data_IF_830225594080
#
_entry.id   IF_830225594080
#
_cell.length_a   1.000
_cell.length_b   1.000
_cell.length_c   1.000
_cell.angle_alpha   90.00
_cell.angle_beta   90.00
_cell.angle_gamma   90.00
#
_symmetry.space_group_name_H-M   'P 1'
#
loop_
_entity.id
_entity.type
_entity.pdbx_description
1 polymer ?
#
# COMPACT_ATOMS: atom_id res chain seq x y z
N UNK A 1 16.39 -8.16 -7.01
CA UNK A 1 15.60 -8.41 -6.32
C UNK A 1 14.86 -9.11 -7.52
N UNK A 2 14.69 -10.63 -7.82
CA UNK A 2 13.29 -11.50 -8.94
C UNK A 2 12.30 -10.49 -8.58
N UNK A 3 12.01 -10.21 -9.68
CA UNK A 3 10.49 -9.77 -9.64
C UNK A 3 9.51 -11.25 -9.44
N UNK A 4 10.00 -12.50 -10.03
CA UNK A 4 8.74 -13.46 -9.37
C UNK A 4 9.11 -13.73 -8.39
N UNK A 5 10.29 -13.69 -7.86
CA UNK A 5 9.92 -14.07 -6.32
C UNK A 5 9.81 -13.20 -4.86
N UNK A 6 9.89 -11.95 -5.21
CA UNK A 6 8.63 -10.89 -4.51
C UNK A 6 6.99 -11.07 -5.16
N UNK A 7 7.18 -11.26 -6.12
CA UNK A 7 5.42 -12.12 -6.27
C UNK A 7 4.98 -12.97 -5.28
N UNK A 8 5.85 -14.35 -5.34
CA UNK A 8 5.19 -15.36 -4.51
C UNK A 8 5.44 -15.12 -3.19
N UNK A 9 6.56 -14.16 -2.37
CA UNK A 9 6.33 -14.14 -1.08
C UNK A 9 5.18 -13.19 -0.78
N UNK A 10 4.78 -12.24 -1.75
CA UNK A 10 3.55 -11.62 -1.58
C UNK A 10 2.02 -12.60 -1.20
N UNK A 11 2.40 -13.35 -2.42
CA UNK A 11 0.75 -14.28 -2.63
C UNK A 11 1.03 -15.14 -1.46
N UNK A 12 2.04 -15.97 -0.78
CA UNK A 12 2.21 -16.30 0.52
C UNK A 12 1.92 -16.12 1.68
N UNK A 13 2.24 -14.56 1.95
CA UNK A 13 2.03 -13.52 2.95
C UNK A 13 0.55 -13.60 2.73
N UNK A 14 -0.12 -13.43 2.11
CA UNK A 14 -1.97 -13.42 2.13
C UNK A 14 -1.99 -14.54 2.38
N UNK A 15 -1.86 -15.17 1.60
CA UNK A 15 -2.09 -16.51 1.85
C UNK A 15 -2.27 -17.35 3.26
N UNK A 16 -0.90 -16.27 3.85
CA UNK A 16 -0.64 -17.29 5.35
C UNK A 16 -2.07 -16.18 6.54
N UNK A 17 -2.18 -14.57 6.10
CA UNK A 17 -2.79 -13.96 7.09
C UNK A 17 -4.05 -14.94 6.81
N UNK A 18 -4.93 -15.08 5.73
CA UNK A 18 -6.01 -15.59 5.29
C UNK A 18 -6.19 -16.61 6.16
N UNK A 19 -5.13 -18.04 6.09
CA UNK A 19 -5.06 -19.20 6.63
C UNK A 19 -5.53 -19.19 8.36
N UNK A 20 -4.42 -18.04 8.97
CA UNK A 20 -4.34 -17.80 10.43
C UNK A 20 -5.73 -17.05 10.78
N UNK A 21 -6.28 -15.87 9.54
CA UNK A 21 -7.90 -15.62 9.97
C UNK A 21 -8.83 -17.31 10.05
N UNK A 22 -8.98 -17.29 9.29
CA UNK A 22 -10.04 -18.62 9.49
C UNK A 22 -9.36 -19.55 10.35
N UNK A 23 -8.35 -19.84 10.73
CA UNK A 23 -7.93 -20.93 11.73
C UNK A 23 -8.48 -20.01 12.93
N UNK A 24 -8.48 -18.75 13.05
CA UNK A 24 -8.61 -17.39 14.62
C UNK A 24 -10.17 -17.71 14.67
N UNK A 25 -11.18 -17.45 13.04
CA UNK A 25 -12.54 -17.51 13.09
C UNK A 25 -12.40 -19.31 13.53
N UNK A 26 -12.41 -20.06 13.31
CA UNK A 26 -12.86 -21.91 14.20
C UNK A 26 -12.87 -21.57 15.50
N UNK A 27 -11.56 -20.85 15.60
CA UNK A 27 -11.19 -21.22 17.67
C UNK A 27 -12.34 -20.41 17.88
N UNK A 28 -12.46 -19.65 17.82
CA UNK A 28 -13.24 -18.43 18.20
C UNK A 28 -15.21 -18.64 18.04
N UNK A 29 -15.25 -19.36 17.13
CA UNK A 29 -16.73 -19.92 16.35
C UNK A 29 -16.83 -21.43 17.72
N UNK A 30 -15.76 -22.40 17.69
CA UNK A 30 -15.81 -22.94 18.99
C UNK A 30 -16.22 -22.87 20.22
N UNK A 31 -15.12 -21.88 20.68
CA UNK A 31 -15.12 -21.71 21.91
C UNK A 31 -16.75 -20.89 22.08
N UNK A 32 -17.31 -20.21 21.46
CA UNK A 32 -18.64 -19.18 21.57
C UNK A 32 -19.43 -20.38 21.75
N UNK A 33 -19.82 -21.51 20.63
CA UNK A 33 -20.60 -22.86 20.57
C UNK A 33 -20.76 -23.22 22.04
N UNK A 34 -19.32 -23.70 22.68
CA UNK A 34 -18.39 -24.65 23.80
C UNK A 34 -19.78 -23.71 24.87
N UNK A 35 -19.49 -22.41 24.92
CA UNK A 35 -19.76 -21.26 26.30
C UNK A 35 -21.55 -21.31 26.02
N UNK A 36 -22.13 -21.23 25.04
CA UNK A 36 -23.20 -20.97 24.92
C UNK A 36 -23.92 -22.15 25.32
N UNK A 37 -23.38 -23.85 24.61
CA UNK A 37 -24.14 -25.08 25.11
C UNK A 37 -24.22 -24.96 26.77
N UNK A 38 -22.67 -24.44 27.72
CA UNK A 38 -22.97 -24.74 28.74
C UNK A 38 -24.08 -23.51 29.79
N UNK A 39 -24.15 -22.55 29.12
CA UNK A 39 -25.34 -21.65 29.83
C UNK A 39 -26.54 -22.20 29.49
N UNK A 40 -26.60 -22.44 28.21
CA UNK A 40 -28.27 -23.69 27.97
C UNK A 40 -28.24 -24.75 28.87
N UNK A 41 -27.49 -25.83 29.32
CA UNK A 41 -27.35 -26.77 30.14
C UNK A 41 -27.45 -26.35 31.15
N UNK A 42 -26.88 -25.36 32.04
CA UNK A 42 -27.24 -25.12 33.32
C UNK A 42 -28.18 -24.32 33.68
N UNK A 43 -28.66 -23.14 32.72
CA UNK A 43 -30.31 -22.74 32.80
C UNK A 43 -31.54 -24.18 32.79
N UNK A 44 -30.95 -24.93 32.07
CA UNK A 44 -32.04 -25.83 31.93
C UNK A 44 -32.10 -26.88 33.11
N UNK A 45 -30.89 -27.13 34.12
CA UNK A 45 -30.44 -28.03 35.41
C UNK A 45 -31.25 -26.96 36.28
N UNK A 46 -31.15 -26.12 36.54
CA UNK A 46 -31.29 -24.81 37.16
C UNK A 46 -32.89 -24.81 37.25
N UNK A 47 -33.72 -25.03 35.76
CA UNK A 47 -34.98 -25.33 35.66
C UNK A 47 -35.74 -26.32 36.16
N UNK A 48 -35.36 -27.17 36.03
CA UNK A 48 -35.67 -28.39 36.89
C UNK A 48 -35.60 -28.33 38.28
N UNK A 49 -34.46 -27.29 38.87
CA UNK A 49 -34.85 -27.77 40.21
C UNK A 49 -36.17 -26.37 41.03
N UNK A 50 -36.03 -25.42 39.78
CA UNK A 50 -37.34 -24.87 40.36
C UNK A 50 -38.53 -25.50 40.11
N UNK A 51 -38.51 -26.19 39.39
CA UNK A 51 -39.87 -26.85 38.75
C UNK A 51 -39.90 -27.74 39.95
N UNK A 52 -39.02 -28.65 40.33
CA UNK A 52 -39.05 -29.89 41.26
C UNK A 52 -39.70 -29.14 42.53
N UNK A 53 -39.03 -28.21 42.90
CA UNK A 53 -39.32 -27.59 44.23
C UNK A 53 -40.62 -26.64 44.25
N UNK A 54 -41.06 -26.11 43.10
CA UNK A 54 -42.65 -25.84 42.70
C UNK A 54 -43.73 -26.87 43.06
N UNK A 55 -42.99 -28.06 42.26
CA UNK A 55 -44.00 -29.14 42.46
C UNK A 55 -44.48 -30.29 43.38
N UNK A 56 -43.38 -29.77 44.25
CA UNK A 56 -43.42 -30.25 46.15
C UNK A 56 -43.81 -29.58 46.60
N UNK A 57 -43.96 -28.37 46.57
CA UNK A 57 -44.68 -27.47 47.30
C UNK A 57 -46.40 -26.97 47.10
N UNK A 58 -46.63 -28.10 46.03
CA UNK A 58 -48.25 -28.20 45.88
C UNK A 58 -48.60 -29.43 46.02
N UNK A 59 -47.94 -30.46 45.97
CA UNK A 59 -48.26 -31.70 46.76
C UNK A 59 -49.37 -31.70 48.00
N UNK A 60 -50.29 -32.25 48.26
CA UNK A 60 -50.91 -32.63 49.63
C UNK A 60 -51.11 -33.08 50.15
N UNK A 61 -49.90 -34.60 49.41
CA UNK A 61 -49.63 -35.75 50.66
C UNK A 61 -48.29 -35.16 51.33
N UNK A 62 -48.22 -36.37 52.45
CA UNK A 62 -47.92 -36.46 53.24
C UNK A 62 -46.08 -36.95 52.89
N UNK A 63 -45.15 -35.91 52.68
CA UNK A 63 -43.97 -36.33 52.24
C UNK A 63 -43.40 -36.22 53.93
N UNK A 64 -42.86 -37.67 54.33
CA UNK A 64 -42.63 -37.59 55.93
C UNK A 64 -41.39 -36.94 55.77
N UNK A 65 -41.19 -35.93 56.94
CA UNK A 65 -40.20 -35.33 57.25
C UNK A 65 -39.22 -35.95 58.14
N UNK A 66 -38.25 -36.08 56.95
CA UNK A 66 -36.66 -36.58 56.98
C UNK A 66 -36.48 -37.78 56.23
N UNK A 67 -37.22 -38.02 54.94
CA UNK A 67 -37.36 -38.83 53.59
C UNK A 67 -35.68 -38.78 53.65
N UNK A 68 -34.90 -39.54 53.69
CA UNK A 68 -33.26 -40.05 53.36
C UNK A 68 -33.57 -40.62 51.82
N UNK A 69 -33.05 -39.62 51.14
CA UNK A 69 -32.01 -39.62 50.05
C UNK A 69 -31.25 -41.17 49.66
N UNK A 70 -31.42 -42.45 49.78
CA UNK A 70 -30.63 -43.36 50.11
C UNK A 70 -30.36 -43.52 48.23
N UNK A 71 -29.60 -42.98 47.75
CA UNK A 71 -29.24 -43.15 45.92
C UNK A 71 -28.55 -44.63 46.21
N UNK A 72 -28.53 -45.61 45.69
CA UNK A 72 -27.66 -46.34 45.27
C UNK A 72 -26.26 -45.92 45.21
N UNK A 73 -25.51 -45.76 46.63
CA UNK A 73 -24.32 -45.41 46.50
C UNK A 73 -23.20 -46.32 45.20
N UNK A 74 -23.64 -47.55 44.84
CA UNK A 74 -23.20 -48.59 43.49
C UNK A 74 -22.89 -47.14 42.41
N UNK A 75 -24.03 -46.36 42.13
CA UNK A 75 -24.59 -45.64 41.16
C UNK A 75 -23.85 -44.69 41.12
N UNK A 76 -22.78 -43.69 42.19
CA UNK A 76 -22.93 -42.83 42.06
C UNK A 76 -21.03 -42.38 41.79
N UNK A 77 -20.82 -41.30 41.60
CA UNK A 77 -19.03 -41.71 41.07
C UNK A 77 -18.69 -39.82 41.33
N UNK A 78 -18.94 -39.17 42.36
CA UNK A 78 -18.94 -37.65 41.93
C UNK A 78 -17.38 -37.45 41.59
N UNK A 79 -17.32 -36.73 40.66
CA UNK A 79 -15.91 -35.93 40.22
C UNK A 79 -16.25 -34.81 40.15
N UNK A 80 -16.83 -33.75 39.79
CA UNK A 80 -17.27 -32.47 39.78
C UNK A 80 -18.73 -32.18 39.71
N UNK A 81 -18.11 -30.80 39.99
CA UNK A 81 -19.64 -30.08 40.10
C UNK A 81 -20.57 -30.30 39.59
N UNK A 82 -21.19 -30.27 38.09
CA UNK A 82 -22.01 -31.00 37.64
C UNK A 82 -22.43 -32.13 37.43
N UNK A 83 -21.41 -33.02 37.67
CA UNK A 83 -22.10 -34.65 38.36
C UNK A 83 -22.73 -34.36 39.78
N UNK A 84 -22.28 -33.58 40.91
CA UNK A 84 -22.83 -33.19 42.12
C UNK A 84 -24.57 -32.86 41.83
N UNK A 85 -24.55 -31.96 41.09
CA UNK A 85 -26.15 -31.40 40.62
C UNK A 85 -26.99 -32.36 40.13
N UNK A 86 -26.04 -32.99 38.66
CA UNK A 86 -27.25 -33.94 38.26
C UNK A 86 -27.12 -35.33 39.15
N UNK A 87 -26.28 -35.72 40.18
CA UNK A 87 -26.81 -36.47 41.22
C UNK A 87 -28.12 -35.95 42.21
N UNK A 88 -28.38 -34.40 42.47
CA UNK A 88 -29.28 -34.07 42.97
C UNK A 88 -30.48 -33.96 42.28
N UNK A 89 -30.38 -33.78 41.16
CA UNK A 89 -31.56 -33.43 40.11
C UNK A 89 -32.60 -35.47 39.94
N UNK A 90 -31.08 -36.19 39.63
CA UNK A 90 -32.18 -37.57 39.44
C UNK A 90 -32.34 -37.94 40.56
N UNK A 91 -32.39 -37.79 41.70
CA UNK A 91 -32.86 -38.07 43.29
C UNK A 91 -33.71 -37.43 43.45
N UNK A 92 -34.15 -36.29 43.04
CA UNK A 92 -35.38 -35.35 43.28
C UNK A 92 -36.45 -36.17 42.00
N UNK A 93 -36.01 -36.52 41.15
CA UNK A 93 -36.83 -37.22 40.13
C UNK A 93 -37.22 -38.29 40.55
N UNK A 94 -36.72 -39.01 41.00
CA UNK A 94 -36.90 -40.26 41.76
C UNK A 94 -37.65 -40.73 43.16
N UNK A 95 -37.51 -39.24 44.05
CA UNK A 95 -39.23 -38.86 44.78
C UNK A 95 -40.25 -38.58 44.43
N UNK A 96 -39.85 -37.82 43.04
CA UNK A 96 -41.61 -37.52 42.35
C UNK A 96 -42.34 -38.57 42.00
N UNK A 97 -41.19 -39.60 41.49
CA UNK A 97 -41.47 -41.00 40.55
C UNK A 97 -42.32 -41.35 41.80
N UNK A 98 -41.86 -41.72 43.09
CA UNK A 98 -41.83 -43.16 44.34
C UNK A 98 -43.24 -42.56 44.97
N UNK A 99 -43.61 -40.78 44.97
CA UNK A 99 -45.49 -40.37 45.84
C UNK A 99 -45.61 -39.76 44.05
N UNK A 100 -45.52 -40.59 42.83
CA UNK A 100 -46.80 -40.42 41.99
C UNK A 100 -46.81 -38.74 42.06
N UNK A 101 -45.75 -37.80 42.11
CA UNK A 101 -45.69 -36.85 41.25
C UNK A 101 -45.41 -36.34 40.13
N UNK A 102 -46.18 -36.14 39.27
CA UNK A 102 -45.75 -35.93 38.21
C UNK A 102 -45.28 -34.51 37.50
N UNK A 103 -44.18 -34.74 36.43
CA UNK A 103 -43.38 -33.92 36.28
C UNK A 103 -44.25 -33.09 35.25
N UNK A 104 -44.59 -31.88 35.69
CA UNK A 104 -45.21 -30.64 34.99
C UNK A 104 -44.34 -29.89 33.51
N UNK A 105 -44.71 -30.04 32.29
CA UNK A 105 -43.96 -29.97 31.33
C UNK A 105 -44.03 -28.43 31.28
N UNK A 106 -45.34 -27.91 31.32
CA UNK A 106 -45.32 -26.34 31.30
C UNK A 106 -44.97 -25.72 32.41
N UNK A 107 -44.92 -25.98 33.68
CA UNK A 107 -44.03 -25.24 34.78
C UNK A 107 -42.79 -25.42 34.45
N UNK A 108 -42.02 -26.90 34.16
CA UNK A 108 -40.56 -26.40 33.65
C UNK A 108 -40.53 -25.85 32.22
N UNK A 109 -40.91 -25.58 31.17
CA UNK A 109 -41.27 -24.59 30.04
C UNK A 109 -40.63 -22.99 30.43
N UNK A 110 -41.74 -22.53 31.52
CA UNK A 110 -41.87 -21.43 32.46
C UNK A 110 -40.72 -21.47 32.93
N UNK A 111 -40.43 -22.30 33.80
CA UNK A 111 -38.97 -22.09 34.28
C UNK A 111 -37.82 -22.35 33.63
N UNK A 112 -37.74 -22.82 32.70
CA UNK A 112 -36.40 -22.66 31.72
C UNK A 112 -36.23 -21.23 30.98
N UNK A 113 -37.94 -20.88 30.70
CA UNK A 113 -37.62 -19.34 29.65
C UNK A 113 -37.10 -18.39 30.58
N UNK A 114 -37.73 -18.71 31.94
CA UNK A 114 -36.82 -17.72 33.59
C UNK A 114 -35.54 -17.88 33.45
N UNK A 115 -35.14 -19.11 33.11
CA UNK A 115 -33.45 -19.32 33.17
C UNK A 115 -32.64 -18.43 32.51
N UNK A 116 -33.39 -18.95 31.13
CA UNK A 116 -32.62 -18.81 29.94
C UNK A 116 -33.02 -16.72 30.14
N UNK A 117 -34.16 -16.37 29.91
CA UNK A 117 -33.73 -14.92 30.49
C UNK A 117 -32.91 -14.24 31.53
N UNK A 118 -32.15 -14.50 32.55
CA UNK A 118 -30.96 -14.34 33.34
C UNK A 118 -29.83 -14.52 32.40
N UNK A 119 -29.52 -15.52 31.66
CA UNK A 119 -28.77 -15.56 30.80
C UNK A 119 -28.62 -14.63 29.22
N UNK A 120 -29.61 -13.97 29.10
CA UNK A 120 -30.29 -12.97 27.63
C UNK A 120 -30.12 -13.85 27.01
N UNK A 121 -30.75 -15.33 27.48
CA UNK A 121 -30.75 -16.41 25.82
C UNK A 121 -32.67 -16.44 25.88
N UNK A 122 -33.70 -15.29 26.50
CA UNK A 122 -34.96 -15.59 26.73
C UNK A 122 -35.76 -15.48 24.98
N UNK A 123 -35.13 -14.89 24.10
CA UNK A 123 -35.52 -15.18 22.69
C UNK A 123 -35.51 -16.29 22.46
N UNK A 124 -35.03 -17.36 22.37
CA UNK A 124 -34.12 -18.79 22.11
C UNK A 124 -35.82 -19.21 22.22
N UNK A 125 -35.95 -20.21 20.83
CA UNK A 125 -37.14 -21.49 20.95
C UNK A 125 -36.64 -22.65 21.25
N UNK A 126 -37.47 -22.97 21.77
CA UNK A 126 -36.89 -24.65 22.43
C UNK A 126 -37.99 -25.67 23.13
N UNK A 127 -38.08 -26.64 22.57
CA UNK A 127 -38.75 -27.90 22.80
C UNK A 127 -37.81 -28.21 23.74
N UNK A 128 -38.98 -29.10 24.59
CA UNK A 128 -38.55 -30.18 26.04
C UNK A 128 -39.12 -31.53 25.75
N UNK A 129 -38.62 -32.46 25.20
CA UNK A 129 -39.03 -33.62 24.82
C UNK A 129 -38.27 -34.75 26.06
N UNK A 130 -39.45 -36.00 26.29
CA UNK A 130 -38.88 -36.99 27.06
C UNK A 130 -38.05 -37.93 25.71
N UNK A 131 -37.24 -38.37 26.66
CA UNK A 131 -36.09 -39.10 25.42
C UNK A 131 -36.23 -40.45 26.04
N UNK A 132 -36.46 -41.78 25.57
CA UNK A 132 -35.82 -43.22 25.78
C UNK A 132 -34.47 -43.13 25.96
N UNK A 133 -34.04 -43.77 27.20
CA UNK A 133 -32.54 -43.91 27.09
C UNK A 133 -31.97 -45.45 26.81
N UNK A 134 -31.49 -45.97 26.34
CA UNK A 134 -30.69 -47.19 26.17
C UNK A 134 -29.76 -47.51 27.82
N UNK A 135 -30.87 -47.58 28.40
CA UNK A 135 -29.52 -48.03 30.13
C UNK A 135 -28.55 -49.24 29.56
N UNK A 136 -28.18 -49.72 28.84
CA UNK A 136 -27.17 -50.27 28.69
C UNK A 136 -26.30 -49.62 28.66
N UNK A 137 -26.26 -48.16 27.88
CA UNK A 137 -24.85 -47.30 27.55
C UNK A 137 -24.57 -46.55 28.99
N UNK A 138 -25.20 -46.72 30.28
CA UNK A 138 -24.97 -45.73 30.91
C UNK A 138 -25.29 -46.34 32.36
N UNK A 139 -23.69 -46.37 33.08
CA UNK A 139 -23.81 -47.28 34.26
C UNK A 139 -23.81 -47.10 35.89
N UNK A 140 -23.59 -45.42 35.32
CA UNK A 140 -23.33 -44.62 36.57
C UNK A 140 -24.34 -42.67 36.28
N UNK A 141 -25.10 -42.23 37.65
CA UNK A 141 -25.22 -41.04 36.70
C UNK A 141 -24.29 -40.36 36.53
N UNK A 142 -22.86 -40.50 36.25
CA UNK A 142 -21.78 -39.19 35.86
C UNK A 142 -21.78 -39.80 34.48
N UNK A 143 -22.05 -40.57 33.66
CA UNK A 143 -21.40 -41.19 32.49
C UNK A 143 -22.56 -39.91 31.64
N UNK A 144 -23.91 -39.44 32.20
CA UNK A 144 -24.36 -38.21 31.73
C UNK A 144 -23.65 -37.25 31.48
N UNK A 145 -22.99 -36.37 32.69
CA UNK A 145 -22.00 -35.47 32.79
C UNK A 145 -20.89 -35.65 31.73
N UNK A 146 -20.01 -37.02 31.61
CA UNK A 146 -19.10 -37.34 30.87
C UNK A 146 -19.77 -37.33 29.11
N UNK A 147 -21.05 -37.73 29.04
CA UNK A 147 -21.26 -37.96 27.39
C UNK A 147 -21.65 -36.01 26.83
N UNK A 148 -20.39 -35.72 26.63
CA UNK A 148 -20.63 -34.26 26.09
C UNK A 148 -20.41 -35.01 24.66
N UNK A 149 -21.08 -35.61 23.68
CA UNK A 149 -21.50 -35.91 22.58
C UNK A 149 -22.62 -35.13 22.12
N UNK A 150 -22.00 -34.05 22.01
CA UNK A 150 -22.82 -32.65 21.38
C UNK A 150 -24.16 -33.32 20.02
N UNK A 151 -24.65 -34.09 20.01
CA UNK A 151 -25.81 -34.50 19.18
C UNK A 151 -26.00 -33.13 18.00
N UNK A 152 -25.11 -32.55 17.15
CA UNK A 152 -24.80 -31.62 16.55
C UNK A 152 -25.69 -32.11 15.13
N UNK A 153 -27.73 -31.96 15.45
CA UNK A 153 -28.43 -32.16 14.29
C UNK A 153 -28.37 -30.74 13.72
N UNK A 154 -28.41 -30.63 11.98
CA UNK A 154 -28.14 -29.74 11.45
C UNK A 154 -28.25 -28.34 11.22
N UNK A 155 -29.53 -28.16 12.36
CA UNK A 155 -29.85 -26.96 13.16
C UNK A 155 -29.81 -26.75 14.68
N UNK A 156 -29.84 -27.63 15.46
CA UNK A 156 -30.29 -27.51 16.74
C UNK A 156 -29.22 -28.15 17.72
N UNK A 157 -29.27 -27.40 18.65
CA UNK A 157 -28.59 -27.44 19.77
C UNK A 157 -29.65 -28.36 21.05
N UNK A 158 -29.00 -29.53 21.28
CA UNK A 158 -29.41 -30.43 22.24
C UNK A 158 -28.43 -30.08 23.91
N UNK A 159 -29.55 -30.16 24.90
CA UNK A 159 -28.65 -30.24 26.15
C UNK A 159 -28.68 -31.82 26.36
N UNK A 160 -27.35 -31.70 27.47
CA UNK A 160 -27.48 -33.02 27.84
C UNK A 160 -28.51 -33.64 28.23
N UNK A 161 -29.28 -35.04 28.10
CA UNK A 161 -29.99 -36.16 28.82
C UNK A 161 -29.75 -35.85 30.21
N UNK A 162 -31.51 -35.68 31.00
CA UNK A 162 -30.92 -35.61 32.41
C UNK A 162 -32.19 -36.68 32.72
N UNK A 163 -31.21 -38.19 33.52
CA UNK A 163 -32.20 -39.22 33.56
C UNK A 163 -33.83 -38.61 34.63
N UNK A 164 -35.16 -39.11 34.32
CA UNK A 164 -35.87 -38.89 35.38
C UNK A 164 -36.17 -39.81 36.21
N UNK A 165 -35.37 -41.36 36.26
CA UNK A 165 -35.94 -42.37 37.08
C UNK A 165 -34.35 -43.40 37.20
N UNK A 166 -34.45 -44.13 37.92
CA UNK A 166 -33.47 -44.42 38.57
C UNK A 166 -33.25 -45.66 37.82
N UNK A 167 -33.98 -46.29 37.27
CA UNK A 167 -33.16 -47.34 36.50
C UNK A 167 -32.39 -46.74 34.73
N UNK A 168 -32.53 -45.42 34.79
CA UNK A 168 -32.11 -44.90 33.62
C UNK A 168 -32.90 -45.03 32.13
N UNK A 169 -34.20 -45.60 32.29
CA UNK A 169 -34.55 -45.71 30.94
C UNK A 169 -35.55 -44.63 30.83
N UNK A 170 -35.39 -43.68 31.02
CA UNK A 170 -36.61 -42.53 30.61
C UNK A 170 -35.52 -41.05 30.66
N UNK A 171 -35.24 -40.50 30.10
CA UNK A 171 -34.78 -38.82 30.70
C UNK A 171 -35.78 -37.89 29.60
N UNK A 172 -35.23 -36.28 30.32
CA UNK A 172 -35.49 -35.79 29.44
C UNK A 172 -34.34 -34.73 28.78
N UNK A 173 -34.39 -33.96 27.72
CA UNK A 173 -33.80 -33.18 26.59
C UNK A 173 -34.40 -31.83 26.66
N UNK A 174 -33.95 -30.51 26.47
CA UNK A 174 -34.22 -29.33 25.50
C UNK A 174 -33.71 -29.14 24.75
N UNK A 175 -34.44 -29.28 23.52
CA UNK A 175 -33.96 -28.64 21.87
C UNK A 175 -33.67 -27.35 21.78
N UNK A 176 -32.92 -27.09 21.47
CA UNK A 176 -32.67 -25.29 21.04
C UNK A 176 -32.82 -25.45 19.57
N UNK A 177 -33.68 -24.36 18.93
CA UNK A 177 -33.68 -24.08 17.39
C UNK A 177 -33.05 -22.98 16.75
N UNK A 178 -31.83 -22.95 15.92
CA UNK A 178 -31.36 -22.31 15.46
C UNK A 178 -30.26 -21.17 16.25
N UNK A 179 -29.60 -22.24 16.71
CA UNK A 179 -28.59 -21.40 18.00
C UNK A 179 -27.50 -20.84 17.52
N UNK A 180 -27.15 -20.76 15.66
CA UNK A 180 -26.33 -20.76 15.27
C UNK A 180 -26.24 -18.84 15.00
N UNK A 181 -27.34 -18.74 14.93
CA UNK A 181 -27.86 -17.51 14.73
C UNK A 181 -27.02 -16.29 15.59
N UNK A 182 -27.58 -16.78 16.89
CA UNK A 182 -26.91 -16.05 18.04
C UNK A 182 -25.35 -15.82 18.24
N UNK A 183 -24.59 -17.41 17.75
CA UNK A 183 -23.46 -17.26 17.68
C UNK A 183 -22.80 -16.20 16.26
N UNK A 184 -23.29 -15.78 15.35
CA UNK A 184 -23.07 -14.79 14.49
C UNK A 184 -23.25 -13.41 14.97
N UNK A 185 -24.13 -13.38 15.51
CA UNK A 185 -24.42 -12.10 15.88
C UNK A 185 -23.48 -11.71 17.09
N UNK A 186 -22.96 -12.53 17.92
CA UNK A 186 -22.09 -12.32 19.20
C UNK A 186 -20.89 -12.28 18.35
N UNK A 187 -20.28 -12.74 16.94
CA UNK A 187 -19.19 -12.46 16.34
C UNK A 187 -19.40 -11.17 15.43
N UNK A 188 -20.02 -11.08 15.32
CA UNK A 188 -20.38 -9.71 14.52
C UNK A 188 -19.22 -8.50 14.09
N UNK A 189 -18.45 -7.93 15.68
CA UNK A 189 -17.71 -7.07 15.86
C UNK A 189 -16.50 -7.72 15.20
N UNK A 190 -15.91 -8.98 15.50
CA UNK A 190 -14.92 -9.68 15.38
C UNK A 190 -14.95 -9.72 13.97
N UNK A 191 -15.92 -10.07 12.88
CA UNK A 191 -16.04 -10.11 11.14
C UNK A 191 -15.98 -8.84 10.77
N UNK A 192 -16.05 -8.21 11.43
CA UNK A 192 -15.59 -6.45 10.90
C UNK A 192 -14.66 -6.57 10.93
N UNK A 193 -13.92 -6.56 12.18
CA UNK A 193 -12.87 -5.90 12.49
C UNK A 193 -11.95 -7.18 11.53
N UNK A 194 -12.61 -8.35 11.36
CA UNK A 194 -11.26 -9.26 10.17
C UNK A 194 -11.35 -9.02 8.92
N UNK A 195 -12.46 -8.25 8.65
CA UNK A 195 -12.86 -7.74 7.29
C UNK A 195 -11.80 -6.11 7.00
N UNK A 196 -11.76 -5.30 7.70
CA UNK A 196 -11.36 -4.06 8.04
C UNK A 196 -9.15 -4.39 8.12
N UNK A 197 -9.43 -6.00 9.12
CA UNK A 197 -7.99 -5.89 8.81
C UNK A 197 -7.41 -6.06 7.99
N UNK A 198 -7.94 -6.74 7.08
CA UNK A 198 -7.74 -7.48 5.44
C UNK A 198 -7.96 -6.62 4.87
N UNK A 199 -7.93 -5.31 4.51
CA UNK A 199 -8.85 -4.27 3.83
C UNK A 199 -7.07 -3.26 4.05
N UNK A 200 -7.13 -2.91 5.15
CA UNK A 200 -5.41 -2.41 5.59
C UNK A 200 -4.13 -2.86 4.97
N UNK A 201 -4.27 -4.91 5.55
CA UNK A 201 -3.05 -5.31 4.65
C UNK A 201 -3.23 -5.01 2.96
N UNK A 202 -3.99 -5.14 2.77
CA UNK A 202 -4.15 -5.31 0.74
C UNK A 202 -3.86 -3.39 0.70
N UNK A 203 -4.02 -2.58 1.33
CA UNK A 203 -3.83 -1.40 1.07
C UNK A 203 -2.58 -1.28 0.80
N UNK A 204 -2.07 -1.72 2.28
CA UNK A 204 -0.46 -1.26 2.78
C UNK A 204 0.73 -2.05 1.67
N UNK A 205 -0.23 -3.49 0.73
CA UNK A 205 0.30 -4.28 0.19
C UNK A 205 1.00 -3.44 -1.39
N UNK A 206 -0.52 -2.55 -1.83
CA UNK A 206 -0.90 -2.27 -2.89
C UNK A 206 0.57 -0.69 -2.99
N UNK A 207 0.34 0.15 -1.67
CA UNK A 207 1.39 0.90 -1.72
C UNK A 207 2.90 1.03 -1.70
N UNK A 208 3.16 -0.21 -1.01
CA UNK A 208 4.55 -1.01 -1.30
C UNK A 208 5.36 -1.21 -2.34
N UNK A 209 4.20 -1.92 -3.64
CA UNK A 209 4.31 -2.28 -4.88
C UNK A 209 5.03 -0.70 -5.26
N UNK A 210 3.80 -0.65 -5.54
CA UNK A 210 3.94 1.11 -6.14
C UNK A 210 5.01 2.05 -5.88
N UNK A 211 6.02 2.09 -4.88
CA UNK A 211 6.78 2.47 -4.13
C UNK A 211 8.00 1.41 -4.79
N UNK A 212 8.03 0.36 -4.96
CA UNK A 212 8.92 -0.52 -5.44
C UNK A 212 9.22 -0.18 -6.57
N UNK A 213 7.99 -0.37 -7.65
CA UNK A 213 8.16 0.23 -9.29
C UNK A 213 8.31 1.31 -9.48
N UNK A 214 8.13 2.44 -9.07
CA UNK A 214 9.07 3.88 -8.89
C UNK A 214 10.55 4.05 -8.35
N UNK A 215 11.02 2.51 -7.36
CA UNK A 215 12.33 2.74 -7.03
C UNK A 215 12.94 1.89 -8.56
N UNK A 216 12.51 0.99 -8.66
CA UNK A 216 13.15 0.77 -9.41
C UNK A 216 13.19 1.11 -11.07
N UNK A 217 12.07 2.06 -11.26
CA UNK A 217 11.70 3.08 -12.62
C UNK A 217 13.60 3.93 -12.50
N UNK A 218 13.40 4.71 -11.41
CA UNK A 218 14.61 5.12 -10.61
C UNK A 218 15.73 4.89 -10.85
N UNK A 219 15.51 3.56 -10.48
CA UNK A 219 16.98 2.76 -10.39
C UNK A 219 17.93 2.60 -11.54
N UNK A 220 16.91 2.31 -12.42
CA UNK A 220 17.02 1.78 -13.77
C UNK A 220 17.86 3.37 -14.62
N UNK A 221 16.53 4.25 -14.51
CA UNK A 221 16.74 6.10 -15.29
C UNK A 221 18.48 6.15 -14.96
N UNK A 222 18.74 6.19 -13.15
CA UNK A 222 20.44 6.39 -12.74
C UNK A 222 21.29 5.03 -13.64
N UNK A 223 21.22 3.35 -13.96
CA UNK A 223 21.91 2.74 -14.54
C UNK A 223 22.56 3.17 -15.88
N UNK A 224 20.87 3.90 -16.76
CA UNK A 224 21.06 3.60 -18.51
C UNK A 224 21.52 5.49 -18.69
N UNK A 225 21.93 6.42 -17.54
CA UNK A 225 22.62 7.51 -17.74
C UNK A 225 24.10 7.37 -17.45
N UNK A 226 24.55 6.65 -16.28
CA UNK A 226 25.49 6.20 -16.20
C UNK A 226 26.41 5.83 -16.97
N UNK A 227 25.76 4.36 -18.03
CA UNK A 227 25.92 3.87 -19.23
C UNK A 227 26.11 5.49 -20.46
N UNK A 228 25.39 6.40 -20.46
CA UNK A 228 25.26 7.05 -21.17
C UNK A 228 26.65 8.18 -21.36
N UNK A 229 26.88 8.49 -20.06
CA UNK A 229 27.79 9.53 -19.00
C UNK A 229 29.47 8.67 -19.62
N UNK A 230 29.61 7.34 -19.56
CA UNK A 230 30.90 6.86 -19.43
C UNK A 230 30.84 6.85 -21.09
N UNK A 231 30.26 6.35 -21.70
CA UNK A 231 30.34 6.69 -23.21
C UNK A 231 30.65 7.84 -23.81
N UNK A 232 29.74 8.94 -23.45
CA UNK A 232 30.48 10.15 -24.05
C UNK A 232 31.31 10.93 -23.41
N UNK A 233 31.85 10.53 -22.08
CA UNK A 233 33.40 10.81 -21.84
C UNK A 233 34.41 9.78 -22.74
N UNK A 234 33.88 8.36 -23.26
CA UNK A 234 34.94 7.65 -23.63
C UNK A 234 35.43 8.23 -25.11
N UNK A 235 34.22 8.96 -25.75
CA UNK A 235 34.96 9.62 -26.83
C UNK A 235 35.58 10.22 -27.08
N UNK A 236 35.56 12.06 -26.17
CA UNK A 236 36.73 12.73 -25.87
C UNK A 236 38.41 11.98 -25.79
N UNK A 237 37.91 11.32 -24.11
CA UNK A 237 38.99 10.48 -24.12
C UNK A 237 39.88 9.85 -24.84
N UNK A 238 39.21 9.14 -26.02
CA UNK A 238 39.78 7.80 -27.17
C UNK A 238 40.17 9.00 -28.00
N UNK A 239 40.07 10.40 -28.57
CA UNK A 239 40.28 11.32 -29.23
C UNK A 239 42.06 12.00 -28.87
N UNK A 240 41.54 12.60 -27.43
CA UNK A 240 43.34 12.57 -27.03
C UNK A 240 44.31 11.71 -26.68
N UNK A 241 43.84 10.89 -26.27
CA UNK A 241 44.38 9.47 -26.42
C UNK A 241 45.42 9.13 -27.73
N UNK A 242 44.31 9.29 -28.93
CA UNK A 242 44.82 9.22 -30.22
C UNK A 242 45.85 10.03 -30.62
N UNK A 243 45.36 11.48 -30.18
CA UNK A 243 46.36 12.63 -30.69
C UNK A 243 47.50 12.42 -29.83
N UNK A 244 47.84 12.16 -28.76
CA UNK A 244 48.91 11.70 -27.77
C UNK A 244 49.55 10.58 -28.24
N UNK A 245 49.07 9.69 -29.21
CA UNK A 245 49.84 8.76 -29.73
C UNK A 245 50.39 9.29 -31.51
N UNK A 246 49.60 9.82 -32.10
CA UNK A 246 49.86 9.98 -33.57
C UNK A 246 51.46 10.96 -32.96
N UNK A 247 51.63 12.03 -32.35
CA UNK A 247 52.20 13.15 -31.80
C UNK A 247 53.52 12.18 -31.57
N UNK A 248 53.20 11.27 -30.18
CA UNK A 248 54.29 10.58 -29.83
C UNK A 248 54.96 9.77 -30.75
N UNK A 249 54.57 9.63 -32.55
CA UNK A 249 55.06 8.51 -32.91
C UNK A 249 56.09 9.32 -33.99
N UNK A 250 56.51 11.08 -33.62
CA UNK A 250 57.49 11.45 -34.36
C UNK A 250 57.20 11.40 -35.72
N UNK A 251 55.49 10.99 -36.21
CA UNK A 251 55.41 11.11 -37.59
C UNK A 251 54.81 12.39 -38.35
N UNK A 252 54.98 13.30 -37.37
CA UNK A 252 54.22 14.81 -37.94
C UNK A 252 55.20 16.03 -37.24
N UNK A 253 56.45 15.70 -36.69
CA UNK A 253 57.85 16.56 -36.47
C UNK A 253 58.13 17.12 -37.81
N UNK A 254 57.89 16.37 -39.22
CA UNK A 254 58.69 17.37 -40.07
C UNK A 254 57.32 18.01 -40.55
N UNK A 255 55.75 18.01 -39.92
CA UNK A 255 54.53 18.84 -40.23
C UNK A 255 54.03 19.58 -39.03
N UNK A 256 54.52 20.77 -39.12
CA UNK A 256 54.13 21.63 -37.88
C UNK A 256 52.67 22.01 -37.96
N UNK A 257 52.08 22.67 -39.18
CA UNK A 257 50.63 22.78 -39.00
C UNK A 257 49.90 21.44 -38.91
N UNK A 258 50.20 20.55 -39.24
CA UNK A 258 49.84 19.32 -38.76
C UNK A 258 49.69 18.89 -36.94
N UNK A 259 50.89 19.11 -36.74
CA UNK A 259 50.99 18.51 -35.18
C UNK A 259 50.14 19.95 -34.65
N UNK A 260 49.97 21.27 -34.77
CA UNK A 260 48.84 22.22 -34.33
C UNK A 260 47.50 21.78 -34.36
N UNK A 261 46.90 21.05 -35.31
CA UNK A 261 45.88 20.99 -35.25
C UNK A 261 45.50 19.65 -34.63
N UNK A 262 46.59 18.95 -34.73
CA UNK A 262 46.22 17.65 -33.38
C UNK A 262 46.65 18.05 -32.05
N UNK A 263 47.21 19.42 -32.01
CA UNK A 263 47.07 20.40 -30.41
C UNK A 263 45.52 20.47 -29.80
N UNK A 264 45.30 21.20 -31.19
CA UNK A 264 43.66 22.04 -30.98
C UNK A 264 42.87 21.25 -30.51
N UNK A 265 42.63 19.97 -31.48
CA UNK A 265 41.33 18.83 -31.31
C UNK A 265 41.86 18.21 -29.98
N UNK A 266 42.87 18.46 -29.70
CA UNK A 266 43.18 17.72 -27.46
C UNK A 266 42.61 18.30 -27.11
N UNK A 267 43.13 19.56 -27.17
CA UNK A 267 42.44 21.27 -26.18
C UNK A 267 41.08 20.98 -25.98
N UNK A 268 40.54 20.97 -27.97
CA UNK A 268 38.69 21.38 -27.71
C UNK A 268 38.25 20.15 -27.02
N UNK A 269 39.07 18.91 -27.24
CA UNK A 269 37.94 17.64 -26.27
C UNK A 269 38.55 17.94 -24.85
N UNK A 270 39.40 18.24 -24.28
CA UNK A 270 39.85 18.49 -23.05
C UNK A 270 39.33 19.07 -22.12
N UNK A 271 38.25 20.43 -23.12
CA UNK A 271 37.46 21.48 -22.46
C UNK A 271 36.35 21.04 -22.63
N UNK A 272 36.26 20.18 -23.56
CA UNK A 272 34.69 19.36 -23.57
C UNK A 272 34.39 18.31 -22.67
N UNK A 273 35.28 17.78 -21.89
CA UNK A 273 35.25 16.87 -20.82
C UNK A 273 35.20 17.64 -19.68
N UNK A 274 35.80 19.03 -19.48
CA UNK A 274 35.72 19.67 -18.32
C UNK A 274 34.46 20.07 -17.97
N UNK A 275 33.90 20.53 -19.18
CA UNK A 275 32.68 21.09 -19.06
C UNK A 275 31.46 20.35 -18.58
N UNK A 276 31.71 18.85 -19.50
CA UNK A 276 30.80 17.70 -19.17
C UNK A 276 30.70 17.28 -17.41
N UNK A 277 31.72 17.25 -17.02
CA UNK A 277 32.42 16.81 -15.38
C UNK A 277 31.56 18.28 -14.28
N UNK A 278 32.06 19.97 -15.30
CA UNK A 278 31.48 20.59 -14.31
C UNK A 278 29.79 20.91 -14.48
N UNK A 279 28.99 20.63 -15.49
CA UNK A 279 27.60 20.02 -15.06
C UNK A 279 26.92 19.46 -14.87
N UNK A 280 27.89 18.14 -14.28
CA UNK A 280 27.39 16.66 -13.22
C UNK A 280 27.75 17.42 -11.84
N UNK A 281 28.44 17.92 -11.84
CA UNK A 281 29.00 18.27 -10.23
C UNK A 281 27.78 19.90 -9.83
N UNK A 282 27.64 20.80 -10.89
CA UNK A 282 26.73 22.06 -10.73
C UNK A 282 25.37 21.24 -10.60
N UNK A 283 24.86 20.60 -11.46
CA UNK A 283 23.86 19.85 -11.65
C UNK A 283 23.26 18.79 -9.95
N UNK A 284 24.33 18.01 -9.53
CA UNK A 284 24.39 17.85 -8.09
C UNK A 284 24.34 18.48 -7.04
N UNK A 285 24.74 19.55 -6.93
CA UNK A 285 24.67 20.90 -6.28
C UNK A 285 23.34 21.66 -6.14
N UNK A 286 22.73 21.64 -7.62
CA UNK A 286 21.79 22.22 -7.19
C UNK A 286 20.34 21.35 -6.99
N UNK A 287 20.27 20.34 -6.94
CA UNK A 287 19.28 19.51 -6.68
C UNK A 287 19.37 18.80 -5.17
N UNK A 288 20.61 19.42 -4.37
CA UNK A 288 21.13 19.10 -2.58
C UNK A 288 20.50 20.45 -2.21
N UNK A 289 19.93 21.73 -3.06
CA UNK A 289 19.82 22.93 -2.77
C UNK A 289 20.98 23.63 -2.06
N UNK A 290 22.42 23.05 -2.52
CA UNK A 290 23.64 23.68 -1.89
C UNK A 290 24.23 24.38 -2.50
N UNK A 291 23.82 25.11 -3.84
CA UNK A 291 24.08 25.89 -4.37
C UNK A 291 24.01 27.31 -4.19
N UNK A 292 24.69 28.20 -3.90
CA UNK A 292 24.81 29.96 -3.45
C UNK A 292 24.95 30.10 -4.94
N UNK A 293 23.74 31.28 -5.01
CA UNK A 293 23.02 32.08 -6.53
C UNK A 293 24.37 33.24 -5.73
N UNK A 294 24.79 34.33 -6.69
CA UNK A 294 24.99 35.57 -6.68
C UNK A 294 23.78 36.13 -7.80
N UNK A 295 22.85 36.31 -7.26
CA UNK A 295 21.96 37.49 -8.36
C UNK A 295 21.96 38.88 -7.74
N UNK A 296 21.93 39.38 -9.12
CA UNK A 296 22.20 40.56 -9.60
C UNK A 296 21.20 41.25 -10.42
N UNK A 297 20.77 42.73 -10.58
CA UNK A 297 20.67 43.00 -11.94
C UNK A 297 21.14 42.59 -12.91
N UNK A 298 20.51 41.97 -13.98
CA UNK A 298 21.88 41.70 -15.39
C UNK A 298 21.09 42.00 -16.84
N UNK A 299 21.24 42.25 -17.66
CA UNK A 299 21.26 42.91 -19.13
C UNK A 299 20.74 41.91 -19.64
N UNK A 300 19.86 41.66 -19.88
CA UNK A 300 19.82 40.01 -21.04
C UNK A 300 20.15 40.22 -22.12
N UNK A 301 20.02 41.60 -22.58
CA UNK A 301 20.48 41.87 -24.67
C UNK A 301 21.79 41.31 -24.54
N UNK A 302 23.06 41.65 -24.06
CA UNK A 302 24.30 41.35 -24.54
C UNK A 302 24.55 39.49 -24.04
N UNK A 303 23.63 38.85 -22.91
CA UNK A 303 23.55 37.37 -22.69
C UNK A 303 23.15 36.81 -23.89
N UNK A 304 22.22 37.28 -24.86
CA UNK A 304 21.52 37.12 -25.86
C UNK A 304 22.01 36.70 -26.74
N UNK A 305 22.51 38.35 -27.68
CA UNK A 305 23.25 38.19 -28.59
C UNK A 305 24.92 37.34 -28.72
N UNK A 306 25.59 37.30 -27.38
CA UNK A 306 26.85 36.90 -27.38
C UNK A 306 26.22 34.96 -27.38
N UNK A 307 24.96 34.37 -27.01
CA UNK A 307 24.50 33.26 -27.31
C UNK A 307 24.20 32.58 -28.74
N UNK A 308 23.70 33.98 -29.78
CA UNK A 308 22.90 34.04 -30.66
C UNK A 308 24.17 33.90 -32.21
N UNK A 309 24.61 34.77 -31.86
CA UNK A 309 26.47 34.70 -32.34
C UNK A 309 27.03 33.04 -31.79
N UNK A 310 27.43 32.78 -31.11
CA UNK A 310 28.33 31.51 -30.44
C UNK A 310 27.31 30.53 -31.31
N UNK A 311 26.33 30.20 -31.06
CA UNK A 311 25.22 29.50 -32.01
C UNK A 311 25.09 29.12 -33.52
N UNK A 312 24.80 30.70 -34.24
CA UNK A 312 25.19 30.91 -35.39
C UNK A 312 26.48 30.01 -35.80
N UNK A 313 27.18 31.12 -35.58
CA UNK A 313 29.26 30.39 -35.78
C UNK A 313 29.03 28.93 -35.85
N UNK A 314 29.03 28.25 -34.53
CA UNK A 314 28.85 26.62 -34.19
C UNK A 314 27.50 25.81 -35.10
N UNK A 315 26.97 26.07 -35.54
CA UNK A 315 25.62 25.71 -36.60
C UNK A 315 25.76 24.81 -37.43
N UNK A 316 26.21 23.64 -37.75
CA UNK A 316 26.01 22.82 -39.11
C UNK A 316 24.47 22.98 -40.28
N UNK A 317 24.00 23.12 -40.01
CA UNK A 317 22.60 23.96 -40.18
C UNK A 317 22.41 25.42 -40.12
N UNK A 318 21.18 26.09 -41.11
CA UNK A 318 20.48 27.22 -41.31
C UNK A 318 20.19 27.91 -39.91
N UNK A 319 20.32 28.65 -39.17
CA UNK A 319 19.58 28.79 -37.86
C UNK A 319 19.44 30.22 -38.32
N UNK A 320 17.99 30.91 -37.64
CA UNK A 320 17.46 32.05 -38.04
C UNK A 320 17.15 32.30 -36.02
N UNK A 321 17.80 33.73 -36.29
CA UNK A 321 17.10 34.08 -34.26
C UNK A 321 16.27 35.36 -35.10
N UNK A 322 14.57 35.22 -34.55
CA UNK A 322 14.77 36.37 -33.91
C UNK A 322 14.06 36.91 -32.66
N UNK A 323 14.77 38.15 -32.37
CA UNK A 323 14.90 39.27 -30.80
C UNK A 323 13.71 39.81 -30.32
N UNK A 324 12.87 39.78 -29.67
CA UNK A 324 11.85 40.57 -29.16
C UNK A 324 11.70 41.01 -27.50
N UNK A 325 12.95 41.49 -27.86
CA UNK A 325 13.03 41.95 -25.88
C UNK A 325 12.37 43.16 -25.35
N UNK A 326 10.76 43.35 -24.82
CA UNK A 326 10.66 44.20 -24.34
C UNK A 326 10.91 44.66 -22.68
N UNK A 327 11.48 43.64 -22.39
CA UNK A 327 12.04 43.39 -20.80
C UNK A 327 13.63 43.16 -21.11
N UNK A 328 14.72 44.19 -20.62
CA UNK A 328 15.86 43.87 -21.18
C UNK A 328 16.65 43.38 -19.96
N UNK A 329 16.08 43.61 -18.53
CA UNK A 329 16.90 43.23 -17.25
C UNK A 329 16.11 42.36 -16.72
N UNK A 330 16.89 41.95 -15.66
CA UNK A 330 16.45 40.12 -14.80
C UNK A 330 17.26 40.20 -13.38
N UNK A 331 17.23 39.90 -12.45
CA UNK A 331 17.35 39.68 -11.30
C UNK A 331 17.95 38.38 -11.07
N UNK A 332 18.75 38.03 -11.44
CA UNK A 332 19.53 36.70 -11.64
C UNK A 332 21.44 36.27 -11.01
N UNK A 333 21.10 35.38 -10.93
CA UNK A 333 22.75 35.07 -11.11
C UNK A 333 23.11 35.03 -13.18
N UNK A 334 24.06 35.66 -13.70
CA UNK A 334 24.26 35.70 -14.64
C UNK A 334 24.85 34.46 -15.51
N UNK A 335 25.80 33.83 -14.88
CA UNK A 335 25.97 32.94 -15.68
C UNK A 335 25.31 31.18 -15.23
N UNK A 336 24.38 31.12 -14.75
CA UNK A 336 23.65 30.66 -14.56
C UNK A 336 22.46 30.67 -15.58
N UNK A 337 21.93 31.59 -15.64
CA UNK A 337 20.93 32.30 -16.39
C UNK A 337 21.26 32.34 -17.95
N UNK A 338 22.53 32.33 -18.07
CA UNK A 338 23.50 32.09 -19.26
C UNK A 338 23.11 31.01 -19.99
N UNK A 339 23.71 29.87 -19.10
CA UNK A 339 23.89 28.48 -19.21
C UNK A 339 22.23 28.02 -19.58
N UNK A 340 21.31 28.37 -18.93
CA UNK A 340 20.16 27.95 -18.80
C UNK A 340 19.47 28.01 -19.77
N UNK A 341 19.17 29.57 -21.06
CA UNK A 341 19.07 30.10 -22.08
C UNK A 341 19.86 29.16 -23.17
N UNK A 342 21.43 29.04 -22.88
CA UNK A 342 21.75 28.54 -23.77
C UNK A 342 21.66 26.71 -23.59
N UNK A 343 20.82 26.42 -22.55
CA UNK A 343 20.42 25.01 -23.32
C UNK A 343 19.30 24.39 -23.62
N UNK A 344 18.12 25.72 -23.72
CA UNK A 344 16.97 26.04 -24.52
C UNK A 344 17.34 25.93 -25.93
N UNK A 345 18.14 27.11 -26.56
CA UNK A 345 19.02 27.15 -27.64
C UNK A 345 19.30 25.73 -28.26
N UNK A 346 20.60 25.04 -27.63
CA UNK A 346 20.95 23.37 -28.22
C UNK A 346 19.63 23.04 -27.85
N UNK A 347 18.66 22.73 -27.95
CA UNK A 347 17.47 21.78 -27.55
C UNK A 347 16.87 21.86 -29.07
N UNK A 348 16.53 23.57 -29.35
CA UNK A 348 15.79 24.19 -30.56
C UNK A 348 16.63 23.52 -31.47
N UNK A 349 17.88 23.83 -31.62
CA UNK A 349 18.53 23.40 -33.00
C UNK A 349 18.54 21.84 -32.57
N UNK A 350 18.71 21.30 -31.83
CA UNK A 350 18.93 19.52 -31.74
C UNK A 350 17.63 19.24 -32.56
N UNK A 351 16.74 19.14 -32.04
CA UNK A 351 15.26 19.07 -32.15
C UNK A 351 14.52 19.73 -32.96
N UNK A 352 15.52 20.43 -34.27
CA UNK A 352 14.87 20.48 -35.74
C UNK A 352 15.49 20.10 -36.86
N UNK A 353 14.72 20.08 -37.68
CA UNK A 353 15.25 19.28 -38.99
C UNK A 353 16.11 19.97 -40.11
N UNK A 354 16.51 20.43 -40.99
CA UNK A 354 17.26 20.91 -41.77
C UNK A 354 17.45 22.35 -41.55
N UNK A 355 16.67 23.10 -40.78
CA UNK A 355 16.42 24.39 -40.69
C UNK A 355 16.07 24.42 -39.34
N UNK A 356 16.19 26.28 -38.53
CA UNK A 356 15.37 26.12 -37.58
C UNK A 356 15.43 27.49 -37.72
N UNK A 357 14.16 28.27 -37.04
CA UNK A 357 14.21 29.50 -36.48
C UNK A 357 13.59 29.54 -34.80
N UNK A 358 14.50 30.71 -34.54
CA UNK A 358 14.17 30.14 -33.09
C UNK A 358 13.90 31.93 -32.59
N UNK A 359 13.10 32.22 -31.51
CA UNK A 359 12.42 33.53 -31.40
C UNK A 359 12.67 33.44 -30.28
N UNK A 360 13.41 34.62 -29.35
CA UNK A 360 13.71 34.56 -27.97
C UNK A 360 12.79 36.25 -28.18
N UNK A 361 12.02 35.87 -26.62
CA UNK A 361 11.59 37.43 -26.46
C UNK A 361 11.61 37.49 -24.69
N UNK A 362 11.44 38.62 -24.48
CA UNK A 362 11.49 38.89 -23.10
C UNK A 362 10.30 40.08 -22.48
N UNK A 363 9.46 39.76 -21.33
CA UNK A 363 8.13 40.49 -20.63
C UNK A 363 8.15 40.74 -19.60
N UNK A 364 8.05 41.83 -19.18
CA UNK A 364 7.73 41.66 -17.35
C UNK A 364 6.00 41.77 -17.27
N UNK A 365 6.15 40.94 -16.45
CA UNK A 365 4.65 40.48 -15.74
C UNK A 365 4.31 41.39 -14.52
N UNK A 366 2.74 41.82 -14.96
CA UNK A 366 1.92 42.58 -13.70
C UNK A 366 2.38 41.53 -12.09
N UNK A 367 2.49 40.83 -12.23
CA UNK A 367 2.95 39.87 -11.14
C UNK A 367 3.85 39.53 -10.46
N UNK A 368 4.84 40.87 -11.02
CA UNK A 368 6.71 41.14 -10.90
C UNK A 368 7.11 39.72 -10.99
N UNK A 369 7.31 39.41 -12.12
CA UNK A 369 8.11 38.37 -13.26
C UNK A 369 8.71 38.76 -13.90
N UNK A 370 10.08 38.97 -14.30
CA UNK A 370 10.07 38.84 -15.84
C UNK A 370 10.05 37.11 -16.36
N UNK A 371 9.77 37.39 -17.79
CA UNK A 371 9.51 36.26 -18.66
C UNK A 371 10.69 36.26 -19.40
N UNK A 372 11.08 35.38 -20.13
CA UNK A 372 12.27 35.25 -20.91
C UNK A 372 11.42 33.65 -21.58
N UNK A 373 11.22 33.87 -22.84
CA UNK A 373 10.38 33.12 -23.97
C UNK A 373 11.64 32.53 -25.07
N UNK A 374 11.71 31.07 -25.12
CA UNK A 374 12.60 30.54 -26.53
C UNK A 374 11.80 29.73 -26.94
N UNK A 375 11.00 30.18 -28.17
CA UNK A 375 10.10 29.30 -29.32
C UNK A 375 11.05 28.67 -30.76
N UNK A 376 11.09 27.48 -30.73
CA UNK A 376 11.54 27.30 -32.00
C UNK A 376 10.60 26.46 -33.11
N UNK A 377 10.64 26.54 -34.33
CA UNK A 377 9.79 25.39 -35.34
C UNK A 377 10.16 24.11 -35.40
N UNK A 378 10.66 23.80 -34.48
CA UNK A 378 11.69 22.35 -34.42
C UNK A 378 10.00 21.06 -34.39
N UNK A 379 10.28 20.05 -34.41
CA UNK A 379 9.60 18.97 -33.97
C UNK A 379 8.52 18.67 -33.15
N UNK A 380 8.33 19.97 -32.52
CA UNK A 380 7.96 19.71 -31.03
C UNK A 380 7.83 18.71 -30.15
N UNK A 381 6.60 18.43 -29.10
CA UNK A 381 6.75 17.24 -27.82
C UNK A 381 5.55 16.96 -27.80
N UNK A 382 5.38 15.25 -28.14
CA UNK A 382 3.84 15.06 -27.48
C UNK A 382 3.32 15.27 -26.62
N UNK A 383 2.20 15.54 -26.21
CA UNK A 383 1.34 15.79 -24.74
C UNK A 383 1.41 15.16 -23.44
N UNK A 384 1.72 13.26 -24.33
CA UNK A 384 1.88 12.30 -23.29
C UNK A 384 3.10 12.63 -22.00
N UNK A 385 4.63 13.35 -23.18
CA UNK A 385 5.71 13.23 -22.88
C UNK A 385 5.86 14.70 -21.41
N UNK A 386 5.17 15.94 -22.41
CA UNK A 386 5.64 17.01 -21.60
C UNK A 386 5.47 17.02 -20.15
N UNK A 387 4.78 16.15 -19.89
CA UNK A 387 4.86 16.26 -18.31
C UNK A 387 6.47 15.80 -17.36
N UNK A 388 6.94 14.92 -18.59
CA UNK A 388 8.22 14.19 -17.53
C UNK A 388 9.78 14.84 -18.32
N UNK A 389 9.64 16.04 -19.35
CA UNK A 389 10.34 16.27 -19.99
C UNK A 389 11.95 17.20 -19.10
N UNK A 390 11.12 17.60 -17.99
CA UNK A 390 11.97 18.16 -16.39
C UNK A 390 12.37 17.13 -16.08
N UNK A 391 12.05 15.97 -15.80
CA UNK A 391 12.71 14.84 -14.94
C UNK A 391 14.35 14.20 -15.79
N UNK A 392 14.87 13.97 -14.55
CA UNK A 392 15.93 14.01 -14.61
C UNK A 392 16.16 12.64 -15.67
N UNK A 393 17.28 12.63 -16.72
CA UNK A 393 17.02 11.75 -17.48
C UNK A 393 16.28 11.14 -18.41
N UNK A 394 14.92 11.87 -18.50
CA UNK A 394 14.01 11.66 -19.59
C UNK A 394 14.51 12.33 -21.08
N UNK A 395 14.12 11.66 -21.67
CA UNK A 395 14.15 11.59 -23.19
C UNK A 395 12.82 11.54 -23.79
N UNK A 396 12.83 12.37 -25.20
CA UNK A 396 11.32 12.43 -25.10
C UNK A 396 11.40 10.93 -26.67
N UNK A 397 10.51 9.97 -26.73
CA UNK A 397 10.43 8.80 -27.60
C UNK A 397 10.76 8.97 -28.90
N UNK A 398 10.53 10.21 -29.62
CA UNK A 398 10.64 10.36 -30.68
C UNK A 398 12.26 10.51 -31.12
N UNK A 399 13.21 11.14 -30.14
CA UNK A 399 14.72 10.64 -29.95
C UNK A 399 14.96 9.07 -30.78
N UNK A 400 14.04 7.99 -30.03
CA UNK A 400 14.36 6.79 -30.30
C UNK A 400 14.01 6.41 -31.39
N UNK A 401 13.20 7.03 -32.40
CA UNK A 401 12.72 6.21 -33.65
C UNK A 401 13.47 6.76 -34.85
N UNK A 402 14.68 7.86 -34.38
CA UNK A 402 15.40 8.13 -35.50
C UNK A 402 16.40 7.68 -35.70
N UNK A 403 16.86 6.56 -35.91
CA UNK A 403 18.30 5.53 -35.71
C UNK A 403 18.78 5.58 -37.07
N UNK A 404 19.12 7.09 -37.31
CA UNK A 404 20.41 7.40 -37.92
C UNK A 404 20.54 8.77 -37.36
N UNK A 405 21.50 8.55 -36.16
CA UNK A 405 22.59 9.64 -35.88
C UNK A 405 21.47 10.39 -34.81
N UNK A 406 20.78 9.72 -34.11
CA UNK A 406 19.89 10.24 -33.25
C UNK A 406 21.03 11.34 -31.87
N UNK A 407 20.75 12.80 -32.01
CA UNK A 407 21.18 13.97 -31.16
C UNK A 407 22.16 13.71 -30.00
N UNK A 408 23.07 13.71 -29.70
CA UNK A 408 24.21 13.47 -28.27
C UNK A 408 23.42 14.27 -27.43
N UNK A 409 23.19 13.94 -26.28
CA UNK A 409 22.46 14.77 -25.01
C UNK A 409 22.57 13.53 -24.14
N UNK A 410 23.03 14.23 -22.72
CA UNK A 410 22.51 13.64 -21.40
C UNK A 410 21.30 13.47 -21.45
N UNK A 411 20.37 14.27 -21.47
CA UNK A 411 18.78 14.79 -21.29
C UNK A 411 19.23 15.29 -19.67
N UNK A 412 19.89 16.14 -20.08
CA UNK A 412 20.56 16.76 -18.36
C UNK A 412 20.30 18.08 -19.22
N UNK A 413 19.90 18.54 -20.25
CA UNK A 413 19.70 20.11 -20.41
C UNK A 413 18.26 20.75 -20.09
N UNK A 414 17.42 20.22 -20.14
CA UNK A 414 16.04 20.54 -19.60
C UNK A 414 15.85 20.73 -18.22
N UNK A 415 16.61 19.68 -17.62
CA UNK A 415 16.38 19.18 -16.28
C UNK A 415 17.55 19.97 -15.56
N UNK A 416 18.17 20.59 -15.74
CA UNK A 416 19.51 22.10 -15.35
C UNK A 416 18.68 23.17 -15.43
N UNK A 417 18.07 23.19 -16.58
CA UNK A 417 17.11 24.63 -16.83
C UNK A 417 15.83 24.81 -15.18
N UNK A 418 15.56 23.39 -15.14
CA UNK A 418 14.37 23.49 -14.21
C UNK A 418 14.78 23.60 -13.14
N UNK A 419 16.36 22.88 -12.45
CA UNK A 419 17.11 22.86 -11.10
C UNK A 419 17.26 25.13 -10.89
N UNK A 420 17.78 25.38 -12.15
CA UNK A 420 18.18 26.36 -12.28
C UNK A 420 17.53 27.87 -12.29
N UNK A 421 16.36 27.49 -12.48
CA UNK A 421 15.04 28.34 -12.60
C UNK A 421 14.24 28.64 -11.14
N UNK A 422 14.56 27.30 -10.65
CA UNK A 422 13.97 27.12 -9.21
C UNK A 422 14.91 27.86 -8.48
N UNK A 423 15.83 27.51 -8.54
CA UNK A 423 17.17 27.78 -7.19
C UNK A 423 16.88 29.56 -7.02
N UNK A 424 16.11 30.37 -8.60
CA UNK A 424 16.13 31.77 -8.48
C UNK A 424 14.57 31.85 -8.37
N UNK A 425 14.24 30.99 -7.35
CA UNK A 425 12.77 31.09 -6.94
C UNK A 425 11.65 31.37 -7.96
N UNK A 426 12.05 30.96 -9.56
CA UNK A 426 11.18 31.06 -10.62
C UNK A 426 10.26 29.83 -11.02
N UNK A 427 9.88 29.64 -12.18
CA UNK A 427 9.01 28.78 -12.57
C UNK A 427 9.31 28.76 -14.09
N UNK A 428 9.05 27.18 -14.67
CA UNK A 428 9.26 27.06 -16.03
C UNK A 428 8.11 26.72 -16.55
N UNK A 429 7.87 26.95 -17.67
CA UNK A 429 6.42 26.76 -18.55
C UNK A 429 6.40 26.09 -19.87
N UNK A 430 5.95 24.73 -20.51
CA UNK A 430 6.31 24.24 -22.02
C UNK A 430 4.46 25.46 -22.66
N UNK A 431 4.84 25.58 -23.68
CA UNK A 431 3.65 25.27 -24.17
C UNK A 431 4.60 24.38 -26.03
N UNK A 432 3.86 23.50 -26.41
CA UNK A 432 4.67 23.05 -27.37
C UNK A 432 3.39 21.74 -28.08
N UNK A 433 3.14 21.62 -29.64
CA UNK A 433 2.44 20.95 -30.52
C UNK A 433 3.06 20.28 -31.26
N UNK A 434 2.98 19.05 -31.07
CA UNK A 434 4.17 18.02 -32.27
C UNK A 434 3.85 18.31 -33.38
N UNK A 435 5.03 17.62 -34.14
CA UNK A 435 4.99 18.49 -35.49
C UNK A 435 5.39 19.86 -35.68
N UNK A 436 4.88 20.89 -34.81
CA UNK A 436 4.77 22.49 -35.03
C UNK A 436 5.75 23.11 -34.74
N UNK A 437 5.80 23.25 -32.96
CA UNK A 437 6.72 23.68 -32.47
C UNK A 437 6.77 23.68 -30.93
N UNK A 438 8.08 24.14 -30.11
CA UNK A 438 7.94 24.13 -29.04
C UNK A 438 8.54 25.68 -28.36
N UNK A 439 8.13 25.96 -26.97
CA UNK A 439 8.28 27.33 -26.82
C UNK A 439 8.21 27.22 -25.13
N UNK A 440 9.60 27.36 -24.87
CA UNK A 440 9.87 27.28 -23.07
C UNK A 440 10.13 28.64 -22.72
N UNK A 441 8.98 28.99 -21.56
CA UNK A 441 8.90 30.25 -20.79
C UNK A 441 9.60 30.07 -19.45
N UNK A 442 10.78 30.86 -19.03
CA UNK A 442 11.20 31.15 -17.69
C UNK A 442 10.81 32.37 -17.51
N UNK A 443 10.19 32.02 -15.96
CA UNK A 443 9.97 33.12 -15.27
C UNK A 443 10.60 33.55 -14.23
N UNK A 444 11.23 34.50 -14.05
CA UNK A 444 12.33 34.73 -12.89
C UNK A 444 11.52 36.43 -12.42
N UNK A 445 11.49 35.99 -10.65
CA UNK A 445 11.18 37.03 -10.14
C UNK A 445 12.05 38.18 -9.96
N UNK A 446 11.83 39.51 -10.18
CA UNK A 446 12.05 40.70 -10.75
C UNK A 446 12.90 41.55 -9.02
N UNK A 447 12.11 41.19 -8.00
CA UNK A 447 13.02 41.10 -6.85
C UNK A 447 13.33 40.22 -5.83
N UNK A 448 14.14 39.99 -5.05
CA UNK A 448 14.31 38.90 -4.05
C UNK A 448 13.24 38.70 -3.18
N UNK A 449 12.16 38.11 -3.31
CA UNK A 449 10.98 37.36 -2.72
C UNK A 449 11.38 36.57 -1.80
N UNK A 450 12.22 36.56 -0.83
CA UNK A 450 12.27 35.86 0.27
C UNK A 450 10.76 35.35 0.48
N UNK A 451 10.36 33.80 0.58
CA UNK A 451 9.67 33.51 0.83
C UNK A 451 9.40 33.80 2.59
N UNK A 452 8.22 33.84 3.18
CA UNK A 452 7.83 34.15 4.86
C UNK A 452 7.48 33.03 4.74
#
# INVERSE_FOLDING_TARGET
MNKPLFRYITVIAILAVVALQGMWFSNSYHLLENELYDKINNAFLEAQLQESSKSSKQFKGNIPNGTVLQLDSTKIRAKNDMADRLILITALHSIHHEYNIPLNYQSLDSCYREELDKVNLGKLHFRIDSVDIDSTRYKYVEDFAEDSSLVRLHNEMQTQIFPIREDFSKGIQATIDNPYKLIILQMRMFLIGTVLLLFIVIYCLVQQIKVIVKQNKIAKIREDFSYAMINDMKTPLSSILMGTRILRSGKLDDKPERKEKYFDIMEDEEEHLLALVNKVLTLSKLEEGKLLLEKKEVSLRPIIEDLTEKFTAKAEKPVEFILDLQEEKVYADEEFLKEAISNLIDNAIKYSEESVQIKISSSASSNGYTHISVKDNGMGIPLKEQGKIFEKFERASAVQRNRKGGAPGFGLGLNYVFHVVRAHHGSVKLESIEGEYSEFTINIPQQNKEIV
#
